data_IF_734962567376
#
_entry.id   IF_734962567376
#
_cell.length_a   1.000
_cell.length_b   1.000
_cell.length_c   1.000
_cell.angle_alpha   90.00
_cell.angle_beta   90.00
_cell.angle_gamma   90.00
#
_symmetry.space_group_name_H-M   'P 1'
#
loop_
_entity.id
_entity.type
_entity.pdbx_description
1 polymer ?
#
# COMPACT_ATOMS: atom_id res chain seq x y z
N UNK A 1 -14.84 -23.31 -1.90
CA UNK A 1 -13.85 -22.15 -1.24
C UNK A 1 -14.35 -21.29 -0.33
N UNK A 2 -14.60 -21.75 1.00
CA UNK A 2 -15.46 -20.81 2.12
C UNK A 2 -13.67 -20.91 2.75
N UNK A 3 -13.78 -19.36 3.33
CA UNK A 3 -12.69 -18.56 4.56
C UNK A 3 -11.73 -17.72 3.76
N UNK A 4 -11.74 -17.72 2.50
CA UNK A 4 -10.68 -16.68 1.98
C UNK A 4 -11.27 -15.61 1.74
N UNK A 5 -10.60 -14.44 2.85
CA UNK A 5 -11.04 -13.40 2.82
C UNK A 5 -9.86 -12.19 2.16
N UNK A 6 -10.40 -11.47 1.65
CA UNK A 6 -9.17 -10.53 0.48
C UNK A 6 -8.49 -10.13 1.82
N UNK A 7 -7.16 -9.39 1.35
CA UNK A 7 -5.84 -9.08 2.30
C UNK A 7 -4.96 -7.73 1.91
N UNK A 8 -5.02 -6.72 2.01
CA UNK A 8 -4.00 -6.13 1.60
C UNK A 8 -2.93 -6.27 2.76
N UNK A 9 -1.99 -6.70 2.01
CA UNK A 9 -0.36 -6.95 2.54
C UNK A 9 0.66 -5.70 2.57
N UNK A 10 1.28 -5.14 3.21
CA UNK A 10 2.07 -4.04 3.69
C UNK A 10 3.63 -4.78 3.68
N UNK A 11 4.54 -4.64 3.11
CA UNK A 11 6.39 -5.06 3.31
C UNK A 11 6.69 -4.21 3.79
N UNK A 12 7.59 -4.51 4.78
CA UNK A 12 8.33 -3.15 5.92
C UNK A 12 9.50 -3.14 4.80
N UNK A 13 9.44 -2.84 3.51
CA UNK A 13 10.30 -2.77 2.12
C UNK A 13 9.75 -1.01 2.11
N UNK A 14 10.86 0.02 2.21
CA UNK A 14 9.98 1.33 1.36
C UNK A 14 10.85 1.37 -0.40
N UNK A 15 9.79 1.64 -1.16
CA UNK A 15 9.96 1.80 -2.70
C UNK A 15 11.12 3.38 -2.81
N UNK A 16 12.30 2.95 -3.38
CA UNK A 16 13.43 3.86 -3.94
C UNK A 16 12.24 4.93 -5.50
N UNK A 17 12.57 5.99 -5.56
CA UNK A 17 11.97 6.87 -6.46
C UNK A 17 12.37 5.51 -7.99
N UNK A 18 13.56 5.23 -8.10
CA UNK A 18 14.22 4.21 -9.45
C UNK A 18 13.25 2.99 -9.38
N UNK A 19 12.75 2.51 -8.39
CA UNK A 19 12.11 1.42 -8.39
C UNK A 19 10.65 1.68 -8.85
N UNK A 20 10.20 2.78 -8.17
CA UNK A 20 8.66 3.19 -8.97
C UNK A 20 8.61 3.26 -10.35
N UNK A 21 9.67 4.23 -10.70
CA UNK A 21 9.80 4.75 -12.17
C UNK A 21 10.42 3.37 -13.16
N UNK A 22 10.40 2.22 -12.60
CA UNK A 22 10.88 1.56 -13.87
C UNK A 22 9.79 0.51 -14.30
N UNK A 23 9.66 0.73 -15.76
CA UNK A 23 8.41 -0.33 -16.24
C UNK A 23 8.41 -1.60 -15.95
N UNK A 24 9.96 -2.08 -15.60
CA UNK A 24 9.60 -3.93 -15.82
C UNK A 24 9.17 -4.65 -14.57
N UNK A 25 9.25 -3.19 -13.31
CA UNK A 25 8.74 -3.63 -12.06
C UNK A 25 7.15 -3.33 -12.14
N UNK A 26 6.50 -4.42 -12.59
CA UNK A 26 4.79 -4.84 -12.74
C UNK A 26 4.63 -6.24 -12.21
N UNK A 27 3.73 -5.43 -11.14
CA UNK A 27 3.60 -7.16 -10.14
C UNK A 27 1.90 -6.65 -10.79
N UNK A 28 1.18 -8.08 -11.88
CA UNK A 28 -0.02 -8.29 -12.29
C UNK A 28 -0.93 -8.40 -11.21
N UNK A 29 -0.98 -8.29 -9.88
CA UNK A 29 -1.77 -8.04 -8.60
C UNK A 29 -1.31 -6.66 -7.71
N UNK A 30 -0.81 -5.95 -8.38
CA UNK A 30 -0.03 -4.42 -7.43
C UNK A 30 -0.79 -3.68 -8.25
N UNK A 31 -1.58 -2.65 -7.60
CA UNK A 31 -1.66 -1.21 -8.60
C UNK A 31 -0.62 -0.60 -8.45
N UNK A 32 0.70 -0.51 -7.94
CA UNK A 32 1.98 0.30 -7.91
C UNK A 32 2.64 -0.27 -9.06
N UNK A 33 3.04 -1.51 -9.12
CA UNK A 33 3.74 -2.82 -9.66
C UNK A 33 5.37 -3.07 -8.36
N UNK A 34 5.32 -3.95 -8.75
CA UNK A 34 6.77 -4.83 -7.89
C UNK A 34 7.01 -6.30 -8.15
N UNK A 35 8.42 -6.37 -8.27
CA UNK A 35 8.60 -7.77 -8.47
C UNK A 35 8.98 -8.43 -7.23
N UNK A 36 8.30 -9.66 -7.25
CA UNK A 36 8.34 -10.69 -5.84
C UNK A 36 9.90 -10.36 -5.49
N UNK A 37 10.55 -10.59 -6.08
CA UNK A 37 11.92 -10.43 -5.45
C UNK A 37 12.38 -9.27 -4.67
N UNK A 38 12.15 -8.37 -4.60
CA UNK A 38 11.70 -6.92 -3.84
C UNK A 38 11.63 -7.16 -2.46
N UNK A 39 10.18 -8.02 -2.55
CA UNK A 39 9.84 -8.62 -1.40
C UNK A 39 10.26 -9.56 -0.97
N UNK A 40 11.05 -10.27 -1.75
CA UNK A 40 12.03 -11.63 -1.01
C UNK A 40 12.53 -10.75 0.56
N UNK A 41 12.45 -11.98 1.19
CA UNK A 41 12.84 -11.72 2.98
C UNK A 41 12.26 -10.93 3.75
N UNK A 42 11.42 -10.16 3.50
CA UNK A 42 10.94 -8.81 3.72
C UNK A 42 9.93 -9.35 5.27
N UNK A 43 9.66 -8.80 6.32
CA UNK A 43 8.63 -8.82 7.01
C UNK A 43 7.45 -8.12 6.78
N UNK A 44 6.50 -8.76 7.01
CA UNK A 44 5.01 -8.08 6.02
C UNK A 44 4.17 -8.26 7.04
N UNK A 45 3.31 -7.17 7.03
CA UNK A 45 1.54 -7.62 8.05
C UNK A 45 0.72 -7.39 6.83
N UNK A 46 -0.30 -8.42 7.20
CA UNK A 46 -1.80 -8.54 6.67
C UNK A 46 -2.70 -8.31 7.80
N UNK A 47 -3.46 -7.06 6.72
CA UNK A 47 -4.29 -6.70 7.31
C UNK A 47 -5.96 -6.76 6.36
N UNK A 48 -6.71 -7.38 7.10
CA UNK A 48 -7.57 -7.82 6.56
C UNK A 48 -9.42 -6.77 7.21
N UNK A 49 -9.69 -5.83 5.73
CA UNK A 49 -10.73 -4.64 6.58
C UNK A 49 -12.08 -5.27 6.03
N UNK A 50 -12.75 -5.27 6.72
CA UNK A 50 -14.07 -5.17 6.64
C UNK A 50 -15.03 -3.99 6.30
N UNK A 51 -16.13 -3.53 5.73
CA UNK A 51 -17.34 -2.74 5.25
C UNK A 51 -16.99 -1.69 6.70
N UNK A 52 -16.50 -0.39 6.28
CA UNK A 52 -16.70 0.37 7.30
C UNK A 52 -15.37 1.01 8.16
N UNK A 53 -14.53 -0.27 8.06
CA UNK A 53 -13.39 -0.03 8.59
C UNK A 53 -12.31 0.39 8.05
N UNK A 54 -11.64 1.59 8.61
CA UNK A 54 -10.35 2.24 7.97
C UNK A 54 -8.85 1.75 8.48
N UNK A 55 -7.91 1.83 7.48
CA UNK A 55 -6.42 1.64 8.06
C UNK A 55 -5.41 2.58 7.26
N UNK A 56 -4.79 3.01 7.85
CA UNK A 56 -3.72 4.17 7.86
C UNK A 56 -2.19 2.98 7.64
N UNK A 57 -1.75 3.12 6.59
CA UNK A 57 -0.49 2.81 5.87
C UNK A 57 0.52 3.51 5.16
N UNK A 58 1.93 3.44 5.70
CA UNK A 58 2.71 4.24 4.95
C UNK A 58 2.71 3.54 3.75
N UNK A 59 2.35 4.91 3.09
CA UNK A 59 2.41 4.80 1.73
C UNK A 59 3.56 4.36 0.86
N UNK A 60 4.76 4.85 1.40
CA UNK A 60 6.07 4.27 0.63
C UNK A 60 6.97 2.81 0.48
N UNK A 61 6.02 2.38 1.65
CA UNK A 61 5.98 0.36 1.82
C UNK A 61 5.29 -0.32 0.35
N UNK A 62 6.04 -1.35 0.21
CA UNK A 62 5.33 -1.90 -0.82
C UNK A 62 3.99 -2.18 -0.25
N UNK A 63 3.14 -2.56 -0.66
CA UNK A 63 1.94 -3.09 -0.75
C UNK A 63 0.62 -3.63 -1.82
N UNK A 64 -0.12 -4.71 -1.41
CA UNK A 64 -0.59 -5.20 -2.46
C UNK A 64 -2.26 -5.63 -1.82
N UNK A 65 -2.98 -5.52 -2.79
CA UNK A 65 -4.31 -6.17 -2.11
C UNK A 65 -4.60 -7.28 -3.05
N UNK A 66 -4.83 -8.31 -2.10
CA UNK A 66 -4.47 -9.99 -2.62
C UNK A 66 -6.18 -10.07 -2.11
N UNK A 67 -6.82 -11.00 -3.79
CA UNK A 67 -8.11 -10.92 -4.01
C UNK A 67 -7.85 -12.58 -4.30
N UNK A 68 -9.17 -13.14 -4.36
CA UNK A 68 -9.89 -14.49 -5.29
C UNK A 68 -10.45 -14.23 -6.34
N UNK A 69 -10.66 -15.23 -7.16
CA UNK A 69 -11.08 -15.01 -8.13
C UNK A 69 -12.69 -14.97 -7.69
N UNK A 70 -13.08 -13.98 -8.64
CA UNK A 70 -14.66 -13.26 -8.48
C UNK A 70 -14.90 -12.08 -7.38
N UNK A 71 -13.83 -12.00 -6.52
CA UNK A 71 -13.51 -10.98 -6.00
C UNK A 71 -14.06 -9.01 -6.20
N UNK A 72 -14.57 -8.52 -5.79
CA UNK A 72 -14.85 -7.33 -6.11
C UNK A 72 -14.38 -6.45 -4.34
N UNK A 73 -13.82 -5.54 -4.76
CA UNK A 73 -13.62 -4.39 -3.61
C UNK A 73 -13.92 -3.45 -4.32
N UNK A 74 -14.91 -2.64 -3.49
CA UNK A 74 -14.67 -0.88 -3.58
C UNK A 74 -14.08 -0.54 -2.66
N UNK A 75 -12.85 0.33 -2.54
CA UNK A 75 -12.37 0.65 -1.52
C UNK A 75 -11.85 2.60 -1.54
N UNK A 76 -12.69 3.79 -0.89
CA UNK A 76 -11.55 4.73 -0.92
C UNK A 76 -10.91 5.02 -0.36
N UNK A 77 -9.67 5.84 -1.08
CA UNK A 77 -8.09 5.52 -0.72
C UNK A 77 -7.70 7.51 -0.76
N UNK A 78 -7.33 7.98 0.27
CA UNK A 78 -6.40 9.13 0.16
C UNK A 78 -5.36 9.15 0.42
N UNK A 79 -4.68 9.86 -0.06
CA UNK A 79 -3.32 9.86 0.49
C UNK A 79 -2.87 11.33 1.49
N UNK A 80 -2.00 11.41 2.23
CA UNK A 80 -1.55 12.79 3.12
C UNK A 80 -0.20 12.55 3.21
N UNK A 81 0.23 13.75 3.47
CA UNK A 81 1.58 13.81 3.94
C UNK A 81 1.44 14.84 4.87
N UNK A 82 2.61 14.42 6.22
CA UNK A 82 3.00 15.41 7.04
C UNK A 82 4.07 15.88 6.74
N UNK A 83 3.95 17.76 6.25
CA UNK A 83 5.04 18.19 5.87
C UNK A 83 5.64 19.48 7.55
N UNK A 84 6.50 19.06 7.99
CA UNK A 84 6.97 19.72 9.05
C UNK A 84 7.51 20.89 8.55
N UNK A 85 7.00 22.12 9.18
CA UNK A 85 7.60 23.47 9.05
C UNK A 85 8.53 23.26 9.99
N UNK A 86 9.99 23.84 9.70
CA UNK A 86 11.31 23.91 10.49
C UNK A 86 11.36 25.02 11.39
N UNK A 87 10.33 26.26 10.81
CA UNK A 87 10.64 27.46 11.63
C UNK A 87 9.51 27.14 13.10
N UNK A 88 8.55 26.68 12.67
CA UNK A 88 7.50 26.74 13.94
C UNK A 88 6.79 25.30 13.74
N UNK A 89 7.44 23.81 13.70
CA UNK A 89 6.81 22.64 14.12
C UNK A 89 5.75 22.34 13.69
N UNK A 90 5.32 23.12 12.99
CA UNK A 90 3.58 22.86 12.65
C UNK A 90 3.51 21.62 11.16
N UNK A 91 2.88 20.45 11.33
CA UNK A 91 2.80 19.45 10.33
C UNK A 91 1.11 20.19 9.83
N UNK A 92 1.31 20.22 8.11
CA UNK A 92 0.55 20.09 7.47
C UNK A 92 -0.42 19.01 6.86
N UNK A 93 -1.10 18.68 7.00
CA UNK A 93 -1.88 17.19 6.54
C UNK A 93 -2.23 17.77 5.33
N UNK A 94 -1.84 17.58 3.45
CA UNK A 94 -2.15 17.55 2.25
C UNK A 94 -2.68 16.71 1.91
N UNK A 95 -3.76 16.55 1.92
CA UNK A 95 -5.04 15.33 1.16
C UNK A 95 -4.81 15.74 -0.53
N UNK A 96 -4.72 14.01 -1.30
CA UNK A 96 -4.77 14.06 -2.19
C UNK A 96 -5.69 13.00 -2.84
N UNK A 97 -6.06 13.26 -3.55
CA UNK A 97 -7.55 11.77 -4.08
C UNK A 97 -6.62 11.26 -5.46
#
# INVERSE_FOLDING_TARGET
MQGKEPETIVWNRRMTLEEICDPNNRHPLSSYGFSESLTKDCEAMSIRLKKGDVAIIPAHNIHAVIGFSGFRRCSYMAFFHFIKDGSNGFSKMIFRT
#
